data_IF_062917580855
#
_entry.id   IF_062917580855
#
_cell.length_a   1.000
_cell.length_b   1.000
_cell.length_c   1.000
_cell.angle_alpha   90.00
_cell.angle_beta   90.00
_cell.angle_gamma   90.00
#
_symmetry.space_group_name_H-M   'P 1'
#
loop_
_entity.id
_entity.type
_entity.pdbx_description
1 polymer ?
#
# COMPACT_ATOMS: atom_id res chain seq x y z
N UNK A 1 -1.07 -3.05 -2.46
CA UNK A 1 -1.87 -2.74 -3.90
C UNK A 1 -1.53 -1.29 -4.23
N UNK A 2 -1.51 -1.35 -5.78
CA UNK A 2 -0.06 0.31 -6.44
C UNK A 2 -0.64 -0.59 -7.73
N UNK A 3 -0.89 0.75 -8.61
CA UNK A 3 -1.53 0.60 -10.25
C UNK A 3 0.33 1.57 -11.04
N UNK A 4 0.56 1.84 -10.37
CA UNK A 4 2.24 2.70 -10.66
C UNK A 4 2.90 1.97 -11.53
N UNK A 5 3.79 2.73 -12.62
CA UNK A 5 4.96 2.29 -12.95
C UNK A 5 5.81 2.14 -12.10
N UNK A 6 7.18 2.48 -11.80
CA UNK A 6 8.42 2.41 -11.49
C UNK A 6 8.75 3.81 -12.18
N UNK A 7 9.04 5.23 -11.62
CA UNK A 7 9.38 6.37 -12.49
C UNK A 7 10.95 6.87 -11.96
N UNK A 8 11.93 6.97 -13.07
CA UNK A 8 13.15 6.95 -12.53
C UNK A 8 13.09 8.76 -11.38
N UNK A 9 11.97 9.79 -11.42
CA UNK A 9 11.74 10.80 -10.67
C UNK A 9 11.72 9.86 -9.03
N UNK A 10 11.26 8.58 -8.75
CA UNK A 10 10.97 8.48 -7.43
C UNK A 10 11.85 7.66 -6.85
N UNK A 11 12.69 6.88 -7.46
CA UNK A 11 13.70 6.05 -6.71
C UNK A 11 14.50 6.31 -5.86
N UNK A 12 15.04 7.89 -6.03
CA UNK A 12 15.58 8.25 -4.35
C UNK A 12 14.88 7.94 -3.49
N UNK A 13 14.27 7.85 -3.29
CA UNK A 13 12.73 7.64 -2.09
C UNK A 13 12.27 5.95 -2.33
N UNK A 14 11.96 5.64 -3.03
CA UNK A 14 11.24 3.96 -3.15
C UNK A 14 12.51 3.27 -3.61
N UNK A 15 13.30 3.05 -1.95
CA UNK A 15 14.65 2.13 -2.36
C UNK A 15 14.23 1.01 -2.65
N UNK A 16 12.97 0.27 -2.48
CA UNK A 16 12.96 -1.19 -3.69
C UNK A 16 13.22 -1.31 -5.08
N UNK A 17 13.47 0.00 -5.47
CA UNK A 17 13.35 0.23 -7.07
C UNK A 17 14.75 0.41 -7.61
N UNK A 18 14.80 -0.15 -8.50
CA UNK A 18 16.17 0.57 -9.59
C UNK A 18 16.30 1.00 -10.83
N UNK A 19 16.85 1.51 -11.43
CA UNK A 19 16.75 2.34 -12.46
C UNK A 19 16.44 1.20 -13.42
N UNK A 20 16.78 -0.50 -13.65
CA UNK A 20 16.31 -0.96 -14.72
C UNK A 20 14.74 -1.66 -14.23
N UNK A 21 14.15 -1.13 -13.73
CA UNK A 21 12.66 -1.11 -13.09
C UNK A 21 11.69 0.08 -13.73
N UNK A 22 12.31 0.82 -14.59
CA UNK A 22 11.63 1.80 -14.81
C UNK A 22 10.96 1.48 -15.62
N UNK A 23 9.58 1.76 -15.56
CA UNK A 23 8.27 1.41 -17.04
C UNK A 23 7.74 0.26 -16.55
N UNK A 24 7.97 -0.41 -15.18
CA UNK A 24 7.41 -1.79 -14.83
C UNK A 24 6.82 -1.83 -13.85
N UNK A 25 5.96 -2.41 -13.52
CA UNK A 25 4.27 -1.73 -12.37
C UNK A 25 5.05 -2.21 -11.43
N UNK A 26 4.95 -1.07 -10.10
CA UNK A 26 5.54 -1.39 -8.51
C UNK A 26 5.44 -2.57 -7.81
N UNK A 27 3.68 -3.14 -7.99
CA UNK A 27 3.37 -3.96 -7.18
C UNK A 27 4.18 -5.43 -8.24
N UNK A 28 4.28 -5.78 -9.33
CA UNK A 28 5.12 -6.74 -9.97
C UNK A 28 6.04 -6.74 -9.62
N UNK A 29 7.63 -5.59 -9.73
CA UNK A 29 8.91 -5.84 -9.15
C UNK A 29 8.88 -6.05 -7.98
N UNK A 30 7.97 -5.25 -6.57
CA UNK A 30 7.92 -5.65 -4.84
C UNK A 30 7.75 -6.90 -4.84
N UNK A 31 7.04 -7.60 -5.25
CA UNK A 31 6.61 -8.78 -4.90
C UNK A 31 8.07 -9.61 -5.41
N UNK A 32 8.34 -9.75 -6.72
CA UNK A 32 9.88 -10.69 -7.01
C UNK A 32 10.78 -10.38 -6.08
N UNK A 33 11.28 -8.90 -5.60
CA UNK A 33 12.25 -8.39 -4.64
C UNK A 33 12.06 -9.03 -3.03
N UNK A 34 10.71 -8.98 -2.52
CA UNK A 34 10.31 -9.54 -1.56
C UNK A 34 10.75 -10.76 -1.76
N UNK A 35 10.05 -11.85 -2.94
CA UNK A 35 10.32 -13.05 -2.67
C UNK A 35 11.76 -13.67 -2.27
N UNK A 36 12.66 -12.39 -3.29
CA UNK A 36 14.23 -13.32 -3.33
C UNK A 36 14.55 -12.97 -1.68
N UNK A 37 14.49 -12.10 -0.82
CA UNK A 37 14.46 -11.65 0.79
C UNK A 37 13.62 -12.47 1.82
N UNK A 38 12.54 -13.31 1.30
CA UNK A 38 12.19 -14.42 1.93
C UNK A 38 11.26 -15.04 1.02
N UNK A 39 11.43 -16.39 0.73
CA UNK A 39 10.46 -17.62 -0.42
C UNK A 39 8.89 -17.78 0.62
N UNK A 40 9.15 -17.76 1.86
CA UNK A 40 7.84 -18.45 2.19
C UNK A 40 7.18 -17.71 3.24
N UNK A 41 7.14 -16.19 2.84
CA UNK A 41 6.19 -15.40 2.47
C UNK A 41 5.10 -15.33 1.38
N UNK A 42 3.91 -15.34 1.94
CA UNK A 42 2.79 -15.37 1.00
C UNK A 42 2.60 -13.39 0.14
N UNK A 43 2.82 -13.63 -0.80
CA UNK A 43 2.52 -12.25 -1.63
C UNK A 43 1.51 -11.87 -2.73
N UNK A 44 0.34 -11.13 -2.03
CA UNK A 44 -0.73 -11.06 -3.15
C UNK A 44 -0.62 -9.90 -3.18
N UNK A 45 -0.40 -9.20 -4.76
CA UNK A 45 -0.49 -8.18 -5.44
C UNK A 45 -1.68 -7.87 -5.87
N UNK A 46 -2.33 -6.57 -5.73
CA UNK A 46 -3.02 -6.11 -6.68
C UNK A 46 -2.61 -4.84 -7.82
N UNK A 47 -2.74 -5.31 -8.73
CA UNK A 47 -1.71 -4.08 -9.85
C UNK A 47 -3.15 -2.96 -10.14
N UNK A 48 -4.05 -2.18 -9.87
CA UNK A 48 -5.04 -1.81 -9.67
C UNK A 48 -5.63 -0.40 -8.59
N UNK A 49 -6.04 0.30 -9.03
CA UNK A 49 -6.29 1.47 -8.04
C UNK A 49 -7.33 1.20 -7.47
N UNK A 50 -7.36 1.84 -5.99
CA UNK A 50 -8.20 1.53 -4.72
C UNK A 50 -9.32 2.08 -4.89
N UNK A 51 -10.19 1.11 -4.69
CA UNK A 51 -12.07 1.89 -5.49
C UNK A 51 -12.42 1.32 -4.64
N UNK A 52 -14.07 1.51 -4.17
CA UNK A 52 -15.05 0.60 -3.50
C UNK A 52 -15.29 -1.08 -3.42
N UNK A 53 -15.49 -0.67 -4.98
CA UNK A 53 -15.40 -2.13 -5.19
C UNK A 53 -14.47 -3.24 -5.12
N UNK A 54 -12.99 -2.99 -5.13
CA UNK A 54 -12.29 -4.13 -4.73
C UNK A 54 -11.81 -3.94 -3.30
N UNK A 55 -11.71 -2.30 -2.74
CA UNK A 55 -11.69 -2.70 -1.03
C UNK A 55 -12.42 -3.56 -0.08
N UNK A 56 -13.46 -3.23 -0.73
CA UNK A 56 -14.73 -4.21 -0.07
C UNK A 56 -14.24 -5.56 -0.07
N UNK A 57 -13.60 -6.11 -0.89
CA UNK A 57 -13.37 -7.32 -1.56
C UNK A 57 -12.27 -7.79 -0.58
N UNK A 58 -10.99 -6.89 -0.50
CA UNK A 58 -9.79 -7.28 -0.17
C UNK A 58 -9.14 -6.92 1.19
N UNK A 59 -10.11 -5.90 2.05
CA UNK A 59 -9.47 -5.45 3.23
C UNK A 59 -9.96 -6.90 3.90
N UNK A 60 -11.33 -7.44 3.85
CA UNK A 60 -11.77 -8.53 4.86
C UNK A 60 -10.60 -9.42 5.12
N UNK A 61 -9.90 -9.85 3.75
CA UNK A 61 -9.03 -10.58 4.08
C UNK A 61 -7.40 -10.75 4.95
N UNK A 62 -7.79 -9.51 5.55
CA UNK A 62 -6.34 -8.96 6.13
C UNK A 62 -6.68 -8.62 7.79
N UNK A 63 -6.17 -8.77 8.44
CA UNK A 63 -6.14 -8.43 10.05
C UNK A 63 -5.89 -6.67 9.96
N UNK A 64 -4.99 -6.37 9.87
CA UNK A 64 -3.61 -5.15 9.41
C UNK A 64 -4.15 -4.54 8.41
N UNK A 65 -4.26 -3.18 7.94
CA UNK A 65 -4.44 -1.98 7.02
C UNK A 65 -3.80 -1.32 7.19
N UNK A 66 -2.48 -1.07 5.80
CA UNK A 66 -1.54 -0.02 5.97
C UNK A 66 -1.59 1.41 5.40
N UNK A 67 -2.34 2.34 5.49
CA UNK A 67 -2.05 3.24 4.19
C UNK A 67 -0.87 3.97 3.98
N UNK A 68 -0.11 3.97 2.89
CA UNK A 68 1.30 4.40 2.53
C UNK A 68 0.54 5.46 1.36
N UNK A 69 -0.27 5.56 1.17
CA UNK A 69 -1.38 6.39 -0.04
C UNK A 69 -0.86 8.12 -0.17
N UNK A 70 -0.94 8.55 -0.94
CA UNK A 70 -0.20 10.04 -1.14
C UNK A 70 -1.90 11.21 -1.53
N UNK A 71 -3.12 10.66 -1.32
CA UNK A 71 -4.45 11.42 -1.96
C UNK A 71 -5.17 10.78 -0.44
N UNK A 72 -5.91 12.13 -0.25
CA UNK A 72 -7.34 11.77 0.69
C UNK A 72 -8.74 10.79 0.49
N UNK A 73 -8.57 10.63 -1.63
CA UNK A 73 -9.65 9.50 -1.77
C UNK A 73 -9.39 8.21 -1.13
N UNK A 74 -7.95 8.07 -1.27
CA UNK A 74 -7.82 6.26 -0.98
C UNK A 74 -8.05 6.27 0.83
N UNK A 75 -7.37 7.48 1.56
CA UNK A 75 -7.19 7.66 3.28
C UNK A 75 -8.79 7.15 3.59
N UNK A 76 -9.55 8.08 3.07
CA UNK A 76 -10.92 7.86 3.04
C UNK A 76 -11.85 6.36 3.03
N UNK A 77 -11.23 5.90 1.89
CA UNK A 77 -11.97 4.47 1.61
C UNK A 77 -11.53 3.55 2.58
N UNK A 78 -9.93 3.76 2.32
CA UNK A 78 -9.63 3.07 3.60
C UNK A 78 -9.71 2.66 4.96
N UNK A 79 -10.14 4.26 5.73
CA UNK A 79 -10.86 4.28 6.88
C UNK A 79 -11.82 3.74 6.77
N UNK A 80 -13.30 4.45 5.61
CA UNK A 80 -14.39 3.66 5.42
C UNK A 80 -14.79 2.14 5.87
N UNK A 81 -13.82 1.27 5.28
CA UNK A 81 -13.74 -0.14 4.76
C UNK A 81 -13.07 -0.74 6.18
N UNK A 82 -12.12 -0.42 6.85
CA UNK A 82 -11.63 -0.81 7.86
C UNK A 82 -12.40 -0.16 9.23
N UNK A 83 -12.95 0.65 9.46
CA UNK A 83 -13.92 0.57 10.22
C UNK A 83 -15.63 -0.35 10.13
N UNK A 84 -15.69 -0.38 8.85
CA UNK A 84 -16.87 -1.41 8.40
C UNK A 84 -16.62 -3.22 8.58
N UNK A 85 -15.07 -3.51 8.45
CA UNK A 85 -14.64 -4.74 8.91
C UNK A 85 -14.16 -4.70 10.08
N UNK A 86 -13.71 -4.07 10.94
CA UNK A 86 -13.76 -3.77 12.43
C UNK A 86 -11.76 -4.70 12.19
N UNK A 87 -11.43 -3.42 11.24
CA UNK A 87 -9.67 -3.72 11.33
C UNK A 87 -8.97 -2.67 11.85
N UNK A 88 -7.69 -3.09 12.33
CA UNK A 88 -7.08 -1.87 12.32
C UNK A 88 -6.14 -1.55 11.63
N UNK A 89 -6.11 -0.02 11.23
CA UNK A 89 -5.63 0.84 10.33
C UNK A 89 -4.73 1.31 10.87
N UNK A 90 -3.32 1.34 9.97
CA UNK A 90 -2.24 2.53 10.51
C UNK A 90 -2.38 3.64 9.32
N UNK A 91 -1.64 4.46 9.32
CA UNK A 91 -1.95 5.76 8.12
C UNK A 91 -0.84 6.44 8.23
N UNK A 92 0.47 6.46 7.35
CA UNK A 92 1.40 6.94 7.15
C UNK A 92 0.97 8.33 6.46
N UNK A 93 1.56 9.39 6.57
CA UNK A 93 2.09 10.92 5.71
C UNK A 93 3.41 11.14 6.04
N UNK A 94 3.80 12.10 4.94
CA UNK A 94 4.98 12.77 4.62
C UNK A 94 4.22 14.24 4.25
N UNK A 95 4.85 15.40 4.22
CA UNK A 95 4.87 16.31 3.70
C UNK A 95 6.30 16.76 3.92
N UNK A 96 7.04 17.37 2.86
CA UNK A 96 8.37 17.98 3.19
C UNK A 96 9.61 17.26 4.24
N UNK A 97 9.32 17.71 5.58
CA UNK A 97 10.36 17.34 6.70
C UNK A 97 9.24 16.63 7.82
N UNK A 98 7.95 16.90 7.65
CA UNK A 98 6.69 16.58 8.40
C UNK A 98 6.63 14.83 8.23
N UNK A 99 6.82 14.41 9.28
CA UNK A 99 5.74 12.96 9.08
C UNK A 99 4.96 12.44 10.04
N UNK A 100 3.80 11.95 9.45
CA UNK A 100 2.60 11.73 10.61
C UNK A 100 2.05 10.33 10.82
N UNK A 101 2.56 9.67 11.57
CA UNK A 101 1.49 8.28 11.82
C UNK A 101 0.21 8.02 12.49
N UNK A 102 -0.53 7.74 12.46
CA UNK A 102 -1.72 7.74 13.44
C UNK A 102 -1.94 5.87 13.22
N UNK A 103 -2.73 5.56 14.64
CA UNK A 103 -3.50 4.61 14.67
C UNK A 103 -4.92 4.16 15.08
N UNK A 104 -5.96 3.83 14.08
CA UNK A 104 -7.53 3.47 14.46
C UNK A 104 -7.20 2.18 14.81
N UNK A 105 -7.84 1.44 16.19
CA UNK A 105 -7.77 0.25 16.53
C UNK A 105 -9.59 0.33 16.59
N UNK A 106 -9.95 -0.42 15.05
CA UNK A 106 -11.78 -1.05 15.33
C UNK A 106 -11.65 -2.04 15.68
N UNK A 107 -11.21 -2.59 16.01
CA UNK A 107 -11.49 -4.20 16.84
C UNK A 107 -12.29 -3.97 17.87
N UNK A 108 -12.05 -2.86 18.63
CA UNK A 108 -12.84 -2.52 19.72
C UNK A 108 -14.62 -2.41 18.93
#
# INVERSE_FOLDING_TARGET
MDYDKVSLSNIHRQILYTTKDVGKYKAKILKKKLNLINKEVKINIYNQKANEKNLKNIINKYDIVIDGSDNFKTKFLLNKFSQKFKKKLIVGAISKFDGHVFTFDFTL
#
